data_IF_029399371995
#
_entry.id   IF_029399371995
#
_cell.length_a   1.000
_cell.length_b   1.000
_cell.length_c   1.000
_cell.angle_alpha   90.00
_cell.angle_beta   90.00
_cell.angle_gamma   90.00
#
_symmetry.space_group_name_H-M   'P 1'
#
loop_
_entity.id
_entity.type
_entity.pdbx_description
1 polymer ?
#
# COMPACT_ATOMS: atom_id res chain seq x y z
N UNK A 1 -24.85 12.03 11.99
CA UNK A 1 -24.70 11.62 13.42
C UNK A 1 -23.94 10.81 14.06
N UNK A 2 -23.17 10.67 15.14
CA UNK A 2 -22.22 9.83 15.64
C UNK A 2 -22.39 8.79 16.43
N UNK A 3 -21.78 7.62 16.21
CA UNK A 3 -22.00 6.62 16.62
C UNK A 3 -21.22 6.47 18.21
N UNK A 4 -21.95 6.11 18.88
CA UNK A 4 -21.56 6.04 20.19
C UNK A 4 -21.18 4.53 20.32
N UNK A 5 -19.92 3.93 20.74
CA UNK A 5 -19.28 2.80 21.13
C UNK A 5 -18.57 2.25 22.62
N UNK A 6 -19.44 1.46 23.51
CA UNK A 6 -19.05 1.12 24.45
C UNK A 6 -18.13 -0.01 24.56
N UNK A 7 -17.28 0.52 25.23
CA UNK A 7 -16.26 -0.55 25.60
C UNK A 7 -16.04 -0.77 27.17
N UNK A 8 -15.68 -1.56 27.85
CA UNK A 8 -15.20 -1.66 29.24
C UNK A 8 -14.55 -0.56 29.79
N UNK A 9 -13.24 -0.98 28.87
CA UNK A 9 -12.08 -0.18 29.57
C UNK A 9 -11.34 0.48 27.90
N UNK A 10 -11.31 1.66 27.65
CA UNK A 10 -10.52 1.96 26.67
C UNK A 10 -9.02 2.05 26.65
N UNK A 11 -8.51 1.00 26.04
CA UNK A 11 -6.96 0.76 25.57
C UNK A 11 -6.41 1.77 24.13
N UNK A 12 -5.17 1.27 24.47
CA UNK A 12 -4.76 2.38 22.78
C UNK A 12 -4.77 1.47 21.61
N UNK A 13 -5.08 -0.25 21.72
CA UNK A 13 -5.26 -1.03 20.50
C UNK A 13 -6.84 -0.89 20.15
N UNK A 14 -7.95 -0.64 21.24
CA UNK A 14 -8.93 -0.10 21.06
C UNK A 14 -9.27 0.75 20.11
N UNK A 15 -8.81 1.78 20.68
CA UNK A 15 -8.89 3.13 19.90
C UNK A 15 -8.37 3.08 18.45
N UNK A 16 -6.99 2.42 18.00
CA UNK A 16 -6.34 2.08 16.77
C UNK A 16 -7.99 1.61 15.93
N UNK A 17 -8.16 0.49 16.41
CA UNK A 17 -8.86 -0.83 16.02
C UNK A 17 -10.63 0.14 14.91
N UNK A 18 -11.41 0.95 16.05
CA UNK A 18 -12.28 1.55 15.88
C UNK A 18 -11.72 2.66 15.13
N UNK A 19 -11.13 2.97 15.09
CA UNK A 19 -10.19 4.57 14.00
C UNK A 19 -9.71 3.59 12.86
N UNK A 20 -9.62 1.94 12.62
CA UNK A 20 -9.41 1.41 11.24
C UNK A 20 -10.78 1.40 10.71
N UNK A 21 -11.79 0.84 11.58
CA UNK A 21 -13.22 0.63 11.16
C UNK A 21 -14.26 1.94 10.62
N UNK A 22 -14.21 2.73 11.58
CA UNK A 22 -14.83 4.02 11.55
C UNK A 22 -14.56 4.88 10.63
N UNK A 23 -13.17 5.33 11.10
CA UNK A 23 -12.27 6.91 9.87
C UNK A 23 -11.87 6.27 8.95
N UNK A 24 -11.31 5.04 8.99
CA UNK A 24 -10.25 4.67 7.49
C UNK A 24 -10.78 4.10 6.91
N UNK A 25 -11.73 3.05 6.97
CA UNK A 25 -13.37 2.12 6.42
C UNK A 25 -14.06 3.03 5.68
N UNK A 26 -15.06 3.59 7.12
CA UNK A 26 -16.39 4.16 6.94
C UNK A 26 -16.93 5.40 6.62
N UNK A 27 -15.37 6.44 7.25
CA UNK A 27 -15.40 7.76 6.89
C UNK A 27 -16.42 8.13 8.00
N UNK A 28 -16.74 7.63 9.21
CA UNK A 28 -17.83 7.79 10.09
C UNK A 28 -17.22 8.56 11.43
N UNK A 29 -18.33 9.33 12.11
CA UNK A 29 -17.95 9.90 13.22
C UNK A 29 -17.96 9.18 14.12
N UNK A 30 -17.40 8.73 15.18
CA UNK A 30 -17.60 7.31 16.31
C UNK A 30 -17.35 8.34 17.72
N UNK A 31 -17.82 8.02 19.05
CA UNK A 31 -17.16 8.52 20.26
C UNK A 31 -17.07 6.74 21.09
N UNK A 32 -16.14 6.93 21.64
CA UNK A 32 -15.62 5.68 22.79
C UNK A 32 -16.15 6.25 23.89
N UNK A 33 -17.39 4.94 24.95
CA UNK A 33 -17.59 5.09 26.19
C UNK A 33 -17.46 4.01 26.98
N UNK A 34 -17.12 4.04 28.23
CA UNK A 34 -16.47 2.93 29.31
C UNK A 34 -17.85 2.81 30.27
N UNK A 35 -18.74 3.94 29.97
CA UNK A 35 -19.90 4.54 30.73
C UNK A 35 -21.19 3.77 30.44
N UNK A 36 -21.25 2.33 31.12
CA UNK A 36 -22.16 2.02 30.80
C UNK A 36 -23.53 2.60 30.94
N UNK A 37 -23.96 3.40 32.09
CA UNK A 37 -25.17 4.22 31.66
C UNK A 37 -25.61 5.07 30.57
N UNK A 38 -24.49 5.50 30.26
CA UNK A 38 -24.33 6.41 29.09
C UNK A 38 -24.81 6.09 27.96
N UNK A 39 -24.39 4.67 27.67
CA UNK A 39 -24.62 3.64 26.60
C UNK A 39 -26.22 3.04 26.57
N UNK A 40 -26.45 2.73 27.61
CA UNK A 40 -28.15 2.11 27.72
C UNK A 40 -28.97 3.53 27.68
N UNK A 41 -28.54 4.79 27.97
CA UNK A 41 -29.16 5.52 27.82
C UNK A 41 -29.18 6.58 26.49
N UNK A 42 -28.71 5.81 25.47
CA UNK A 42 -28.18 6.51 24.09
C UNK A 42 -29.08 6.06 23.47
N UNK A 43 -30.20 7.21 23.11
CA UNK A 43 -31.22 6.85 22.26
C UNK A 43 -30.88 6.61 20.29
N UNK A 44 -29.21 7.09 19.98
CA UNK A 44 -28.98 7.21 18.79
C UNK A 44 -28.27 5.40 18.36
N UNK A 45 -27.64 5.86 17.13
CA UNK A 45 -26.50 4.83 16.84
C UNK A 45 -25.21 4.72 17.54
N UNK A 46 -25.43 3.12 18.53
CA UNK A 46 -24.35 2.71 19.46
C UNK A 46 -24.10 1.06 19.13
N UNK A 47 -23.50 0.84 19.60
CA UNK A 47 -22.45 -0.38 19.14
C UNK A 47 -21.61 -1.11 20.33
N UNK A 48 -22.36 -1.74 21.10
CA UNK A 48 -21.70 -2.30 22.21
C UNK A 48 -20.22 -3.43 21.84
N UNK A 49 -19.07 -3.32 22.60
CA UNK A 49 -17.88 -4.13 22.26
C UNK A 49 -17.83 -4.40 23.93
N UNK A 50 -18.14 -5.57 24.13
CA UNK A 50 -17.44 -6.16 25.36
C UNK A 50 -17.89 -7.53 25.46
N UNK A 51 -17.91 -8.61 26.65
CA UNK A 51 -18.13 -9.76 26.65
C UNK A 51 -19.42 -10.63 26.84
N UNK A 52 -19.89 -9.09 26.89
CA UNK A 52 -21.78 -9.79 27.09
C UNK A 52 -22.44 -8.69 26.23
N UNK A 53 -23.68 -8.94 26.04
CA UNK A 53 -24.88 -8.24 26.05
C UNK A 53 -25.18 -7.17 26.84
N UNK A 54 -25.58 -6.03 26.98
CA UNK A 54 -25.67 -4.88 27.60
C UNK A 54 -27.37 -4.61 27.62
N UNK A 55 -28.09 -4.93 26.39
CA UNK A 55 -29.52 -4.73 25.83
C UNK A 55 -29.84 -5.68 24.75
N UNK A 56 -31.29 -6.15 25.62
CA UNK A 56 -32.10 -7.12 24.19
C UNK A 56 -31.84 -6.20 22.89
N UNK A 57 -31.87 -6.62 21.93
CA UNK A 57 -31.41 -6.61 20.43
C UNK A 57 -30.17 -5.96 19.92
N UNK A 58 -28.97 -5.52 21.00
CA UNK A 58 -28.36 -4.11 20.74
C UNK A 58 -27.23 -4.65 19.09
N UNK A 59 -26.82 -3.97 18.87
CA UNK A 59 -25.16 -3.82 17.91
C UNK A 59 -24.63 -4.41 18.78
N UNK A 60 -24.39 -5.80 19.27
CA UNK A 60 -22.59 -6.53 20.19
C UNK A 60 -21.85 -7.03 19.44
N UNK A 61 -20.69 -6.44 19.54
CA UNK A 61 -19.28 -7.26 19.26
C UNK A 61 -18.76 -7.98 20.13
N UNK A 62 -18.61 -8.99 20.66
CA UNK A 62 -18.16 -9.40 21.42
C UNK A 62 -16.08 -9.30 21.57
N UNK A 63 -16.04 -9.00 22.50
CA UNK A 63 -14.77 -8.72 23.19
C UNK A 63 -13.29 -10.02 23.33
N UNK A 64 -12.19 -9.97 22.32
CA UNK A 64 -11.17 -11.24 22.68
C UNK A 64 -10.14 -10.51 23.80
N UNK A 65 -9.14 -10.72 24.14
CA UNK A 65 -8.17 -10.85 25.08
C UNK A 65 -7.36 -9.65 23.98
N UNK A 66 -7.30 -9.36 22.76
CA UNK A 66 -5.85 -9.03 22.04
C UNK A 66 -5.70 -7.39 22.16
N UNK A 67 -7.32 -6.90 22.53
CA UNK A 67 -7.04 -5.22 22.00
C UNK A 67 -6.51 -5.02 23.16
N UNK A 68 -6.27 -5.54 24.73
CA UNK A 68 -6.19 -5.08 26.30
C UNK A 68 -4.62 -5.99 26.66
N UNK A 69 -4.10 -6.67 25.58
CA UNK A 69 -3.10 -7.13 25.44
C UNK A 69 -1.68 -6.14 25.84
N UNK A 70 -0.61 -7.00 26.43
CA UNK A 70 0.57 -5.97 26.76
C UNK A 70 1.35 -6.60 25.81
N UNK A 71 2.23 -6.25 25.11
CA UNK A 71 3.59 -6.74 24.63
C UNK A 71 3.05 -7.31 23.12
N UNK A 72 3.86 -7.94 22.40
CA UNK A 72 3.81 -9.06 20.84
C UNK A 72 3.88 -10.11 21.20
N UNK A 73 3.01 -11.14 20.98
CA UNK A 73 2.80 -12.38 21.21
C UNK A 73 2.32 -13.08 20.43
N UNK A 74 2.41 -14.51 19.78
CA UNK A 74 1.70 -15.11 18.82
C UNK A 74 0.37 -15.31 19.45
N UNK A 75 -0.40 -15.10 18.32
CA UNK A 75 -2.09 -15.06 18.47
C UNK A 75 -2.65 -16.42 18.04
N UNK A 76 -3.55 -17.73 18.55
CA UNK A 76 -4.05 -18.55 18.28
C UNK A 76 -5.04 -18.25 17.19
N UNK A 77 -4.97 -18.33 16.00
CA UNK A 77 -5.59 -17.96 14.80
C UNK A 77 -6.22 -19.03 14.11
N UNK A 78 -7.70 -19.25 13.97
CA UNK A 78 -8.77 -20.20 13.19
C UNK A 78 -9.13 -19.60 12.79
N UNK A 79 -9.24 -19.88 10.96
CA UNK A 79 -10.09 -18.97 9.60
C UNK A 79 -11.03 -19.76 9.77
N UNK A 80 -12.46 -19.41 9.98
CA UNK A 80 -13.70 -19.58 9.51
C UNK A 80 -14.46 -18.74 8.35
N UNK A 81 -15.40 -19.05 7.53
CA UNK A 81 -15.91 -18.29 6.79
C UNK A 81 -17.71 -18.05 7.30
N UNK A 82 -18.06 -16.68 7.14
CA UNK A 82 -19.06 -16.13 7.86
C UNK A 82 -19.59 -15.32 6.58
N UNK A 83 -20.98 -15.41 6.22
CA UNK A 83 -21.20 -14.68 4.84
C UNK A 83 -20.60 -14.45 3.50
N UNK A 84 -19.75 -15.69 3.26
CA UNK A 84 -18.85 -15.45 1.85
C UNK A 84 -17.44 -14.64 2.28
N UNK A 85 -16.96 -14.64 3.68
CA UNK A 85 -15.95 -13.74 3.79
C UNK A 85 -15.33 -14.27 4.81
N UNK A 86 -14.06 -14.44 5.25
CA UNK A 86 -12.70 -14.95 5.45
C UNK A 86 -13.19 -14.34 6.66
N UNK A 87 -12.86 -14.96 8.29
CA UNK A 87 -13.21 -14.34 9.59
C UNK A 87 -12.06 -14.97 10.87
N UNK A 88 -11.69 -14.38 12.04
CA UNK A 88 -10.83 -15.52 12.66
C UNK A 88 -10.96 -14.34 13.85
N UNK A 89 -10.98 -14.90 15.19
CA UNK A 89 -10.50 -14.83 16.71
C UNK A 89 -12.11 -14.90 16.84
N UNK A 90 -12.41 -16.34 16.22
CA UNK A 90 -14.42 -16.92 16.78
C UNK A 90 -14.34 -16.41 17.94
N UNK A 91 -15.37 -16.09 18.89
CA UNK A 91 -16.00 -16.30 20.34
C UNK A 91 -17.09 -16.85 19.84
N UNK A 92 -17.22 -17.57 21.43
CA UNK A 92 -18.33 -18.16 21.97
C UNK A 92 -19.94 -17.53 22.34
N UNK A 93 -20.04 -16.95 21.23
CA UNK A 93 -21.07 -15.88 21.41
C UNK A 93 -22.08 -15.83 20.32
N UNK A 94 -23.46 -16.77 20.03
CA UNK A 94 -24.22 -16.89 19.08
C UNK A 94 -24.98 -15.98 18.73
N UNK A 95 -25.36 -15.03 19.74
CA UNK A 95 -26.23 -14.15 19.85
C UNK A 95 -25.76 -12.69 19.14
N UNK A 96 -24.23 -12.85 19.01
CA UNK A 96 -24.09 -11.49 18.83
C UNK A 96 -23.88 -11.45 17.07
N UNK A 97 -23.91 -9.91 16.77
CA UNK A 97 -23.92 -9.28 15.79
C UNK A 97 -22.98 -9.93 14.94
N UNK A 98 -22.02 -10.38 15.20
CA UNK A 98 -20.63 -11.19 14.48
C UNK A 98 -20.07 -12.02 15.66
N UNK A 99 -20.08 -13.71 15.44
CA UNK A 99 -19.52 -14.39 16.57
C UNK A 99 -17.98 -14.56 16.68
N UNK A 100 -17.04 -13.57 16.01
CA UNK A 100 -15.80 -13.07 16.34
C UNK A 100 -15.41 -11.54 16.18
N UNK A 101 -14.44 -11.62 17.24
CA UNK A 101 -14.06 -10.29 17.43
C UNK A 101 -13.54 -9.50 16.13
N UNK A 102 -14.35 -8.67 15.50
CA UNK A 102 -13.78 -7.93 14.37
C UNK A 102 -12.95 -6.91 14.58
N UNK A 103 -13.21 -5.92 16.04
CA UNK A 103 -12.34 -5.16 16.48
C UNK A 103 -10.66 -5.54 16.57
N UNK A 104 -10.73 -7.22 17.10
CA UNK A 104 -9.19 -7.44 16.81
C UNK A 104 -9.01 -8.13 15.16
N UNK A 105 -9.84 -8.27 14.23
CA UNK A 105 -9.18 -8.90 13.18
C UNK A 105 -8.98 -7.47 12.67
N UNK A 106 -9.55 -6.63 12.69
CA UNK A 106 -9.15 -5.11 11.94
C UNK A 106 -7.75 -4.90 12.28
N UNK A 107 -7.73 -4.82 13.57
CA UNK A 107 -6.45 -4.16 14.60
C UNK A 107 -4.79 -5.10 14.39
N UNK A 108 -5.27 -6.73 14.37
CA UNK A 108 -4.38 -7.44 14.02
C UNK A 108 -3.65 -7.00 12.15
N UNK A 109 -4.60 -7.16 11.63
CA UNK A 109 -3.95 -6.94 9.46
C UNK A 109 -3.81 -5.52 9.81
N UNK A 110 -4.43 -4.60 10.21
CA UNK A 110 -3.62 -2.88 9.99
C UNK A 110 -2.51 -2.64 10.87
N UNK A 111 -1.93 -3.26 11.94
CA UNK A 111 -1.04 -2.95 12.47
C UNK A 111 -0.23 -4.24 12.43
N UNK A 112 -0.69 -4.26 11.07
CA UNK A 112 0.58 -5.91 10.76
C UNK A 112 1.62 -7.00 11.81
N UNK A 113 0.77 -7.20 12.74
CA UNK A 113 0.81 -7.97 14.00
C UNK A 113 1.90 -8.54 13.98
N UNK A 114 1.68 -9.78 12.55
CA UNK A 114 2.46 -10.93 12.38
C UNK A 114 3.91 -10.61 11.58
N UNK A 115 3.84 -9.32 12.10
CA UNK A 115 5.30 -9.17 11.14
C UNK A 115 6.54 -8.33 12.39
N UNK A 116 5.69 -8.09 13.39
CA UNK A 116 6.53 -8.65 14.50
C UNK A 116 7.09 -9.71 15.84
N UNK A 117 6.34 -10.44 14.77
CA UNK A 117 6.84 -11.94 15.60
C UNK A 117 7.59 -12.78 14.79
N UNK A 118 8.19 -13.50 15.01
CA UNK A 118 9.38 -14.56 14.22
C UNK A 118 8.64 -14.65 13.03
N UNK A 119 9.64 -14.51 11.98
CA UNK A 119 9.22 -15.08 10.57
C UNK A 119 10.29 -15.24 10.09
N UNK A 120 10.47 -15.93 8.77
CA UNK A 120 11.30 -16.92 7.81
C UNK A 120 10.89 -15.17 6.38
N UNK A 121 12.05 -14.68 6.57
CA UNK A 121 12.29 -13.83 5.57
C UNK A 121 12.92 -14.43 4.44
N UNK A 122 12.47 -13.22 3.13
CA UNK A 122 13.16 -13.21 2.11
C UNK A 122 14.60 -13.64 1.73
N UNK A 123 15.43 -13.20 1.11
CA UNK A 123 16.45 -12.75 0.29
C UNK A 123 16.80 -11.66 0.26
N UNK A 124 16.30 -10.66 0.63
CA UNK A 124 16.24 -9.51 1.40
C UNK A 124 16.22 -8.74 2.45
N UNK A 125 15.42 -9.84 3.46
CA UNK A 125 14.72 -9.42 4.82
C UNK A 125 13.91 -9.15 4.96
N UNK A 126 12.73 -9.10 3.58
CA UNK A 126 11.21 -8.30 4.14
C UNK A 126 10.46 -9.70 4.12
N UNK A 127 9.37 -9.36 4.63
CA UNK A 127 7.93 -10.04 5.19
C UNK A 127 7.71 -10.88 3.92
N UNK A 128 7.70 -12.10 3.38
CA UNK A 128 7.25 -12.29 2.05
C UNK A 128 6.04 -12.91 2.17
N UNK A 129 4.86 -13.10 1.39
CA UNK A 129 3.60 -12.84 1.22
C UNK A 129 2.90 -14.83 2.01
N UNK A 130 4.38 -15.49 1.56
CA UNK A 130 3.85 -16.80 2.36
C UNK A 130 3.81 -17.00 3.77
N UNK A 131 4.63 -16.44 4.05
CA UNK A 131 4.69 -15.84 5.91
C UNK A 131 3.10 -15.31 6.28
N UNK A 132 2.53 -14.74 5.21
CA UNK A 132 0.78 -14.17 5.50
C UNK A 132 0.14 -15.02 6.63
N UNK A 133 -1.18 -14.49 6.89
CA UNK A 133 -2.25 -15.85 7.22
C UNK A 133 -2.79 -14.88 5.88
N UNK A 134 -3.04 -13.87 5.51
CA UNK A 134 -3.66 -13.67 4.11
C UNK A 134 -3.65 -14.80 3.06
N UNK A 135 -2.08 -14.85 2.88
CA UNK A 135 -1.80 -15.61 1.71
C UNK A 135 -2.14 -17.50 2.20
N UNK A 136 -1.54 -17.60 3.45
CA UNK A 136 -1.70 -19.04 3.79
C UNK A 136 -3.53 -19.59 3.67
N UNK A 137 -3.98 -18.95 4.05
CA UNK A 137 -5.72 -18.97 4.08
C UNK A 137 -6.91 -18.73 2.66
N UNK A 138 -5.95 -18.04 1.83
CA UNK A 138 -6.27 -17.73 0.47
C UNK A 138 -7.45 -16.26 0.14
N UNK A 139 -6.75 -15.66 1.52
CA UNK A 139 -7.71 -14.37 1.24
C UNK A 139 -6.90 -12.86 0.42
N UNK A 140 -5.77 -13.41 0.20
CA UNK A 140 -4.84 -12.29 0.30
C UNK A 140 -5.40 -11.02 -1.36
N UNK A 141 -6.44 -11.61 -1.87
CA UNK A 141 -6.59 -10.42 -2.75
C UNK A 141 -7.88 -10.05 -1.88
N UNK A 142 -8.45 -9.85 -1.14
CA UNK A 142 -9.68 -9.50 -0.29
C UNK A 142 -8.93 -8.01 0.80
N UNK A 143 -9.34 -6.92 0.51
CA UNK A 143 -9.32 -6.05 1.09
C UNK A 143 -10.52 -6.43 2.44
N UNK A 144 -9.78 -7.35 3.37
CA UNK A 144 -10.77 -7.97 4.33
C UNK A 144 -11.40 -7.05 5.20
N UNK A 145 -10.78 -5.89 5.89
CA UNK A 145 -10.74 -5.47 6.95
C UNK A 145 -11.81 -3.92 6.22
N UNK A 146 -11.65 -3.83 4.93
CA UNK A 146 -13.05 -3.02 4.57
C UNK A 146 -14.00 -3.64 4.29
N UNK A 147 -14.43 -4.75 3.55
CA UNK A 147 -15.40 -5.56 3.47
C UNK A 147 -16.35 -5.69 4.98
N UNK A 148 -15.65 -6.27 5.76
CA UNK A 148 -16.29 -6.54 7.11
C UNK A 148 -16.64 -5.23 7.75
N UNK A 149 -15.98 -4.15 7.51
CA UNK A 149 -16.38 -2.66 8.27
C UNK A 149 -17.85 -2.17 7.77
N UNK A 150 -17.85 -2.77 5.68
CA UNK A 150 -19.07 -2.18 5.35
C UNK A 150 -20.22 -3.10 5.63
N UNK A 151 -19.91 -4.38 6.50
CA UNK A 151 -21.39 -5.11 6.56
C UNK A 151 -22.19 -4.77 8.26
N UNK A 152 -20.57 -4.43 8.85
CA UNK A 152 -21.32 -3.53 9.88
C UNK A 152 -22.04 -2.37 9.47
N UNK A 153 -21.50 -1.16 8.64
CA UNK A 153 -22.29 -0.28 8.03
C UNK A 153 -23.83 -0.82 8.09
N UNK A 154 -23.83 -1.74 7.20
CA UNK A 154 -25.15 -2.01 6.74
C UNK A 154 -26.17 -2.17 8.03
N UNK A 155 -25.32 -3.01 9.13
CA UNK A 155 -26.01 -3.62 10.05
C UNK A 155 -26.82 -2.45 10.71
N UNK A 156 -25.57 -1.32 10.83
CA UNK A 156 -25.70 -0.22 12.06
C UNK A 156 -27.06 0.81 11.58
N UNK A 157 -26.96 1.16 10.17
CA UNK A 157 -28.16 1.51 9.14
C UNK A 157 -29.76 0.87 8.83
N UNK A 158 -29.41 0.01 8.60
CA UNK A 158 -30.98 -1.09 9.19
C UNK A 158 -31.25 -0.93 10.04
N UNK A 159 -30.44 -0.89 11.48
CA UNK A 159 -31.17 -0.37 12.96
C UNK A 159 -31.36 0.41 13.32
N UNK A 160 -30.21 1.86 12.30
CA UNK A 160 -30.92 2.95 13.25
C UNK A 160 -31.09 3.74 11.03
N UNK A 161 -32.31 3.29 11.43
CA UNK A 161 -32.26 4.78 9.97
C UNK A 161 -32.27 5.67 9.65
N UNK A 162 -31.96 6.72 10.53
CA UNK A 162 -31.43 8.04 10.49
C UNK A 162 -30.28 7.96 10.37
N UNK A 163 -29.14 7.25 11.04
CA UNK A 163 -27.84 7.21 10.28
C UNK A 163 -27.19 6.72 8.86
N UNK A 164 -26.73 7.43 8.18
CA UNK A 164 -26.18 7.70 7.18
C UNK A 164 -24.92 7.74 6.89
N UNK A 165 -23.91 6.51 6.35
CA UNK A 165 -23.07 6.09 6.66
C UNK A 165 -22.08 6.67 5.12
N UNK A 166 -21.45 7.77 5.25
CA UNK A 166 -20.87 8.13 3.72
C UNK A 166 -19.60 7.20 3.51
N UNK A 167 -19.87 6.39 3.04
CA UNK A 167 -18.96 5.78 2.08
C UNK A 167 -17.98 6.16 1.72
N UNK A 168 -16.73 5.65 1.34
CA UNK A 168 -15.28 6.10 0.91
C UNK A 168 -16.13 5.95 -0.44
N UNK A 169 -15.40 7.29 -1.35
CA UNK A 169 -15.74 6.70 -3.08
C UNK A 169 -14.24 5.79 -3.76
N UNK A 170 -14.56 5.35 -4.63
CA UNK A 170 -13.72 4.98 -5.67
C UNK A 170 -12.62 5.75 -5.51
N UNK A 171 -11.19 5.49 -5.57
CA UNK A 171 -10.09 6.09 -6.44
C UNK A 171 -9.12 5.52 -7.21
N UNK A 172 -8.98 5.46 -8.07
CA UNK A 172 -7.45 4.64 -8.80
C UNK A 172 -6.19 6.05 -8.67
N UNK A 173 -5.38 5.46 -8.32
CA UNK A 173 -3.99 6.33 -7.57
C UNK A 173 -3.10 5.50 -9.09
N UNK A 174 -2.15 5.74 -9.74
CA UNK A 174 -1.36 5.73 -10.57
C UNK A 174 -0.11 6.09 -9.79
N UNK A 175 0.99 5.02 -9.79
CA UNK A 175 2.17 5.29 -8.90
C UNK A 175 3.43 5.00 -9.92
N UNK A 176 4.84 5.60 -9.91
CA UNK A 176 5.98 4.75 -10.10
C UNK A 176 6.84 5.03 -9.97
N UNK A 177 8.01 3.86 -9.79
CA UNK A 177 9.26 3.94 -9.51
C UNK A 177 9.84 3.83 -10.31
N UNK A 178 10.71 4.88 -10.17
CA UNK A 178 12.03 5.73 -11.20
C UNK A 178 13.49 4.98 -10.40
N UNK A 179 13.80 3.57 -10.56
CA UNK A 179 15.12 3.41 -10.07
C UNK A 179 16.10 4.01 -11.48
N UNK A 180 15.60 3.62 -12.73
CA UNK A 180 16.39 3.99 -13.89
C UNK A 180 15.75 5.44 -14.44
N UNK A 181 15.92 6.12 -14.71
CA UNK A 181 15.35 7.24 -15.58
C UNK A 181 15.56 7.01 -17.05
N UNK A 182 16.70 6.60 -17.35
CA UNK A 182 17.63 5.87 -18.38
C UNK A 182 18.10 5.19 -18.88
N UNK A 183 17.94 3.96 -19.63
CA UNK A 183 18.60 2.62 -20.26
C UNK A 183 20.27 3.13 -20.41
N UNK A 184 20.51 4.03 -21.22
CA UNK A 184 21.70 4.34 -22.21
C UNK A 184 21.80 5.55 -21.96
N UNK A 185 20.97 6.87 -21.98
CA UNK A 185 21.43 8.11 -21.73
C UNK A 185 21.78 8.33 -20.89
N UNK A 186 22.97 9.75 -20.32
CA UNK A 186 23.62 9.93 -19.51
C UNK A 186 24.19 9.26 -18.63
N UNK A 187 24.35 7.83 -19.10
CA UNK A 187 25.04 6.72 -17.84
C UNK A 187 26.57 7.06 -18.52
N UNK A 188 27.43 6.62 -17.82
CA UNK A 188 29.21 6.70 -18.27
C UNK A 188 29.38 5.75 -19.32
N UNK A 189 30.01 6.19 -20.09
CA UNK A 189 30.03 5.52 -21.82
C UNK A 189 30.86 3.81 -21.23
N UNK A 190 31.61 3.56 -20.32
CA UNK A 190 32.16 2.15 -19.95
C UNK A 190 30.87 1.15 -19.52
N UNK A 191 29.74 1.60 -19.25
CA UNK A 191 28.57 1.01 -19.00
C UNK A 191 27.92 0.85 -19.78
N UNK A 192 27.62 1.81 -21.18
CA UNK A 192 27.36 1.37 -22.38
C UNK A 192 27.80 0.10 -22.87
N UNK A 193 29.23 0.33 -23.06
CA UNK A 193 30.38 -0.44 -23.81
C UNK A 193 30.60 -1.70 -22.83
N UNK A 194 30.46 -2.26 -21.75
CA UNK A 194 30.37 -3.45 -20.85
C UNK A 194 28.88 -3.93 -21.32
N UNK A 195 27.81 -2.82 -21.42
CA UNK A 195 26.70 -3.70 -21.59
C UNK A 195 26.52 -3.90 -23.01
N UNK A 196 27.09 -3.63 -24.07
CA UNK A 196 27.02 -3.81 -25.24
C UNK A 196 27.53 -5.61 -25.50
N UNK A 197 28.91 -5.18 -24.98
CA UNK A 197 29.76 -6.41 -24.57
C UNK A 197 28.86 -7.47 -24.34
N UNK A 198 27.97 -7.36 -23.41
CA UNK A 198 27.17 -8.90 -22.32
C UNK A 198 25.91 -8.84 -23.43
N UNK A 199 25.61 -7.69 -24.27
CA UNK A 199 24.32 -8.36 -25.16
C UNK A 199 25.00 -8.69 -26.64
N UNK A 200 25.94 -8.70 -27.22
CA UNK A 200 26.54 -9.73 -27.97
C UNK A 200 27.00 -10.68 -27.37
N UNK A 201 27.72 -11.38 -26.06
CA UNK A 201 27.93 -12.44 -26.20
C UNK A 201 26.89 -13.18 -24.90
N UNK A 202 25.26 -12.63 -25.34
CA UNK A 202 23.87 -13.02 -24.94
C UNK A 202 23.36 -13.40 -26.32
N UNK A 203 23.46 -13.33 -27.59
CA UNK A 203 23.49 -12.72 -28.57
C UNK A 203 21.97 -12.13 -28.74
N UNK A 204 22.11 -11.18 -27.76
CA UNK A 204 20.86 -9.99 -28.01
C UNK A 204 20.81 -8.72 -29.18
N UNK A 205 21.85 -9.18 -30.03
CA UNK A 205 22.25 -8.30 -31.57
C UNK A 205 20.86 -6.95 -30.98
N UNK A 206 20.06 -7.08 -31.27
CA UNK A 206 18.67 -5.85 -31.05
C UNK A 206 18.71 -5.17 -30.31
N UNK A 207 19.39 -5.46 -28.96
CA UNK A 207 19.89 -4.30 -27.86
C UNK A 207 20.59 -4.20 -27.77
N UNK A 208 21.90 -4.39 -28.28
CA UNK A 208 22.75 -3.78 -28.95
C UNK A 208 22.89 -2.44 -30.00
N UNK A 209 22.12 -3.28 -31.13
CA UNK A 209 21.99 -2.04 -31.85
C UNK A 209 20.72 -0.86 -31.59
N UNK A 210 19.86 -1.22 -30.40
CA UNK A 210 19.21 -0.08 -29.82
C UNK A 210 19.95 0.94 -28.90
N UNK A 211 20.51 0.26 -28.53
CA UNK A 211 21.55 1.19 -27.39
C UNK A 211 22.37 2.40 -28.45
N UNK A 212 23.09 1.84 -29.12
CA UNK A 212 23.67 2.92 -29.71
C UNK A 212 23.11 3.47 -31.03
N UNK A 213 21.87 2.92 -31.32
CA UNK A 213 20.81 3.90 -32.10
C UNK A 213 20.39 4.87 -31.45
N UNK A 214 19.71 4.84 -30.21
CA UNK A 214 19.74 5.81 -29.17
C UNK A 214 20.55 6.69 -28.44
N UNK A 215 21.69 6.12 -28.43
CA UNK A 215 22.96 6.82 -28.03
C UNK A 215 23.59 7.55 -29.04
N UNK A 216 23.17 7.78 -30.54
CA UNK A 216 23.71 8.15 -31.45
C UNK A 216 22.00 9.49 -31.70
N UNK A 217 21.22 9.18 -31.04
CA UNK A 217 20.63 10.31 -31.30
C UNK A 217 18.92 9.72 -32.66
N UNK A 218 19.58 8.98 -33.06
CA UNK A 218 18.57 7.59 -34.20
C UNK A 218 17.01 7.46 -33.30
N UNK A 219 16.85 7.55 -32.17
CA UNK A 219 16.35 6.76 -31.75
C UNK A 219 15.89 7.68 -30.27
N UNK A 220 14.53 7.31 -29.41
CA UNK A 220 15.00 8.11 -27.90
C UNK A 220 15.28 6.99 -27.05
N UNK A 221 15.17 6.88 -25.80
CA UNK A 221 15.65 5.83 -24.80
C UNK A 221 14.49 5.23 -24.06
N UNK A 222 15.20 3.72 -24.03
CA UNK A 222 13.62 3.20 -24.06
C UNK A 222 12.90 3.10 -22.84
N UNK A 223 13.70 4.18 -21.78
CA UNK A 223 13.09 4.20 -20.26
C UNK A 223 12.92 5.90 -19.69
N UNK A 224 13.06 6.49 -20.92
CA UNK A 224 12.92 8.22 -21.50
C UNK A 224 11.19 8.01 -21.62
N UNK A 225 10.37 7.92 -20.48
CA UNK A 225 8.50 7.46 -20.90
C UNK A 225 7.90 8.28 -20.21
N UNK A 226 8.74 9.30 -19.62
CA UNK A 226 7.71 10.58 -18.68
C UNK A 226 6.40 11.30 -19.68
N UNK A 227 6.81 11.42 -21.01
CA UNK A 227 6.29 12.18 -21.58
C UNK A 227 4.85 11.43 -22.11
N UNK A 228 5.37 10.47 -22.76
CA UNK A 228 4.18 9.57 -22.74
C UNK A 228 3.06 9.33 -21.80
N UNK A 229 3.67 8.86 -20.30
CA UNK A 229 3.12 8.38 -18.90
C UNK A 229 2.47 9.89 -18.94
N UNK A 230 3.23 11.16 -19.00
CA UNK A 230 2.34 12.69 -18.57
C UNK A 230 1.26 12.41 -19.62
N UNK A 231 0.99 11.98 -20.97
CA UNK A 231 0.19 12.23 -21.81
C UNK A 231 -1.40 11.49 -21.77
N UNK A 232 -0.73 10.37 -21.06
CA UNK A 232 -2.06 9.39 -21.07
C UNK A 232 -2.56 9.45 -19.60
N UNK A 233 -2.09 10.13 -18.88
CA UNK A 233 -2.57 10.99 -17.42
C UNK A 233 -3.54 11.78 -17.29
N UNK A 234 -2.73 12.81 -18.72
CA UNK A 234 -3.52 13.90 -19.19
C UNK A 234 -5.16 13.92 -19.79
N UNK A 235 -4.95 12.64 -20.30
CA UNK A 235 -5.79 12.25 -21.30
C UNK A 235 -7.30 11.87 -20.28
N UNK A 236 -6.74 10.78 -19.49
CA UNK A 236 -7.37 10.35 -18.54
C UNK A 236 -7.80 11.15 -17.03
N UNK A 237 -7.94 12.52 -17.72
CA UNK A 237 -8.08 12.90 -15.96
C UNK A 237 -6.86 12.53 -14.62
N UNK A 238 -6.39 12.07 -14.91
CA UNK A 238 -5.55 11.22 -13.40
C UNK A 238 -4.32 12.30 -12.79
N UNK A 239 -4.08 12.03 -11.90
CA UNK A 239 -3.11 12.53 -11.35
C UNK A 239 -1.83 11.57 -10.52
N UNK A 240 -1.01 10.77 -11.16
CA UNK A 240 0.12 10.45 -10.67
C UNK A 240 0.89 10.56 -9.63
N UNK A 241 1.84 9.66 -9.28
CA UNK A 241 3.51 9.53 -8.47
C UNK A 241 3.95 8.84 -8.71
N UNK A 242 5.43 9.98 -8.44
CA UNK A 242 6.36 9.11 -9.19
C UNK A 242 7.72 9.52 -8.10
N UNK A 243 8.07 8.10 -7.96
CA UNK A 243 9.10 8.02 -6.19
C UNK A 243 10.35 8.16 -7.28
N UNK A 244 11.31 8.82 -6.97
CA UNK A 244 12.95 9.01 -7.07
C UNK A 244 13.59 8.44 -6.75
N UNK A 245 14.30 7.39 -7.35
CA UNK A 245 15.88 7.16 -6.58
C UNK A 245 17.13 8.13 -6.70
N UNK A 246 17.17 7.85 -5.20
CA UNK A 246 18.47 9.89 -4.64
C UNK A 246 19.50 9.08 -4.11
N UNK A 247 20.07 7.45 -3.80
CA UNK A 247 20.71 6.85 -2.98
C UNK A 247 21.90 7.05 -4.08
N UNK A 248 23.42 6.54 -3.56
CA UNK A 248 24.82 6.75 -4.68
C UNK A 248 24.00 5.07 -5.04
N UNK A 249 25.13 5.12 -6.61
CA UNK A 249 25.11 4.14 -7.31
C UNK A 249 25.79 2.92 -6.29
N UNK A 250 25.22 1.77 -6.41
CA UNK A 250 25.74 0.66 -6.11
C UNK A 250 24.94 -0.76 -6.32
N UNK A 251 25.46 -1.49 -5.96
CA UNK A 251 24.84 -3.03 -6.35
C UNK A 251 23.27 -3.46 -6.66
N UNK A 252 22.85 -2.63 -5.14
CA UNK A 252 21.49 -2.25 -5.22
C UNK A 252 20.43 -1.57 -5.74
N UNK A 253 21.40 -0.16 -5.84
CA UNK A 253 20.77 1.13 -6.54
C UNK A 253 21.46 1.29 -7.60
N UNK A 254 20.58 1.60 -8.77
CA UNK A 254 21.64 1.23 -10.17
C UNK A 254 21.57 2.88 -10.96
N UNK A 255 20.76 3.80 -10.14
CA UNK A 255 20.03 5.02 -10.24
C UNK A 255 21.43 5.60 -11.23
N UNK A 256 21.14 7.25 -11.63
CA UNK A 256 22.12 8.16 -12.33
C UNK A 256 22.84 9.10 -11.14
N UNK A 257 24.10 9.61 -11.10
CA UNK A 257 24.36 10.49 -10.01
C UNK A 257 23.42 11.75 -9.73
N UNK A 258 22.85 12.30 -8.36
CA UNK A 258 21.94 12.59 -8.58
C UNK A 258 22.52 14.37 -9.00
N UNK A 259 23.87 14.91 -9.31
CA UNK A 259 24.42 16.07 -9.42
C UNK A 259 24.16 16.12 -10.88
N UNK A 260 23.86 15.07 -11.31
CA UNK A 260 23.53 15.21 -12.82
C UNK A 260 22.70 15.88 -13.45
N UNK A 261 22.90 17.19 -14.51
CA UNK A 261 21.77 18.24 -14.78
C UNK A 261 20.86 17.79 -15.52
N UNK A 262 20.79 16.46 -16.23
CA UNK A 262 19.46 16.26 -16.77
C UNK A 262 18.78 15.37 -15.85
N UNK A 263 19.43 14.99 -14.88
CA UNK A 263 18.65 14.11 -13.72
C UNK A 263 17.52 15.06 -13.00
N UNK A 264 18.61 15.38 -12.33
CA UNK A 264 17.95 17.22 -12.05
C UNK A 264 16.81 17.88 -12.50
N UNK A 265 17.07 18.03 -13.91
CA UNK A 265 16.02 18.49 -14.50
C UNK A 265 14.69 17.42 -14.84
N UNK A 266 15.01 16.51 -14.54
CA UNK A 266 13.89 15.57 -15.08
C UNK A 266 13.33 15.74 -14.04
N UNK A 267 13.39 15.47 -13.01
CA UNK A 267 13.10 15.46 -11.68
C UNK A 267 12.11 16.51 -11.12
N UNK A 268 12.72 17.87 -11.55
CA UNK A 268 12.30 19.32 -11.56
C UNK A 268 10.67 19.48 -12.65
N UNK A 269 10.75 18.88 -13.28
CA UNK A 269 10.09 18.63 -14.42
C UNK A 269 8.32 18.05 -14.14
N UNK A 270 8.80 17.08 -13.28
CA UNK A 270 7.90 16.25 -13.16
C UNK A 270 7.81 16.51 -11.52
N UNK A 271 7.87 17.42 -10.79
CA UNK A 271 7.91 18.10 -9.47
C UNK A 271 6.50 19.14 -10.05
N UNK A 272 6.90 19.63 -10.97
CA UNK A 272 5.66 21.34 -11.58
C UNK A 272 4.31 20.53 -11.24
N UNK A 273 3.97 19.04 -11.42
CA UNK A 273 2.76 18.59 -10.69
C UNK A 273 2.40 18.06 -9.65
N UNK A 274 3.25 18.72 -8.98
CA UNK A 274 3.36 18.53 -7.26
C UNK A 274 3.39 16.65 -7.00
N UNK A 275 3.95 15.83 -8.32
CA UNK A 275 3.88 14.15 -8.08
C UNK A 275 5.01 13.79 -7.48
N UNK A 276 5.55 13.84 -6.67
CA UNK A 276 6.81 13.15 -6.51
C UNK A 276 6.82 12.87 -5.29
N UNK A 277 7.45 11.95 -5.15
CA UNK A 277 8.27 11.65 -3.54
C UNK A 277 9.12 10.94 -3.55
N UNK A 278 10.05 10.80 -2.47
CA UNK A 278 11.37 9.87 -2.41
C UNK A 278 11.11 8.63 -2.82
N UNK A 279 11.92 7.58 -3.29
CA UNK A 279 12.24 6.38 -3.23
C UNK A 279 13.46 5.96 -2.39
N UNK A 280 13.42 5.96 -1.22
CA UNK A 280 14.92 6.01 -0.42
C UNK A 280 15.18 4.59 -0.47
N UNK A 281 16.82 4.29 -0.62
CA UNK A 281 17.21 3.50 -1.21
C UNK A 281 17.39 2.49 -0.60
N UNK A 282 18.29 1.64 -0.77
CA UNK A 282 18.23 -0.01 -0.13
C UNK A 282 19.53 0.36 1.01
N UNK A 283 20.02 1.15 1.06
CA UNK A 283 21.25 1.50 1.66
C UNK A 283 20.56 2.35 2.87
N UNK A 284 19.36 3.11 2.71
CA UNK A 284 18.16 3.75 3.76
C UNK A 284 17.87 3.20 4.95
N UNK A 285 17.97 1.80 4.91
CA UNK A 285 17.40 0.73 5.70
C UNK A 285 18.26 0.42 6.78
N UNK A 286 19.53 0.79 6.81
CA UNK A 286 20.84 0.28 7.49
C UNK A 286 21.92 1.46 7.87
N UNK A 287 22.13 2.54 6.82
CA UNK A 287 22.73 3.23 6.97
C UNK A 287 22.35 4.83 7.57
N UNK A 288 23.08 4.84 9.37
CA UNK A 288 22.44 6.21 9.36
C UNK A 288 22.78 7.43 8.30
N UNK A 289 22.09 8.37 8.59
CA UNK A 289 22.04 9.35 7.51
C UNK A 289 21.67 9.57 6.59
N UNK A 290 21.86 7.92 6.19
CA UNK A 290 21.95 7.94 4.65
C UNK A 290 20.18 8.55 4.25
N UNK A 291 19.03 8.25 4.47
CA UNK A 291 17.79 8.84 4.36
C UNK A 291 17.65 10.58 4.27
N UNK A 292 18.19 10.70 5.01
CA UNK A 292 17.92 12.47 5.75
C UNK A 292 18.87 12.92 4.60
N UNK A 293 20.26 12.24 4.06
CA UNK A 293 20.90 12.90 3.11
C UNK A 293 20.06 12.83 1.83
N UNK A 294 19.40 11.55 1.32
CA UNK A 294 18.86 11.62 0.44
C UNK A 294 17.28 12.61 0.19
N UNK A 295 16.13 12.45 1.58
CA UNK A 295 15.84 13.60 1.57
C UNK A 295 16.23 14.94 1.34
N UNK A 296 17.51 15.48 2.11
CA UNK A 296 17.71 16.69 1.47
C UNK A 296 18.52 17.04 0.38
N UNK A 297 18.28 15.95 -0.60
CA UNK A 297 18.83 16.05 -2.12
C UNK A 297 17.44 16.01 -3.20
N UNK A 298 15.90 15.49 -2.32
CA UNK A 298 15.39 15.87 -2.98
C UNK A 298 14.52 17.18 -2.91
N UNK A 299 14.78 17.62 -2.00
CA UNK A 299 14.14 18.77 -1.60
C UNK A 299 14.89 19.79 -2.05
N UNK A 300 16.15 19.56 -2.11
CA UNK A 300 16.91 20.46 -2.56
C UNK A 300 16.62 20.86 -4.51
N UNK A 301 16.07 19.66 -4.79
CA UNK A 301 15.93 19.75 -6.24
C UNK A 301 14.48 20.45 -6.57
N UNK A 302 13.63 20.10 -6.06
CA UNK A 302 11.72 20.37 -6.27
C UNK A 302 11.78 21.78 -5.55
N UNK A 303 12.76 22.33 -4.17
CA UNK A 303 12.46 23.30 -3.51
C UNK A 303 11.28 22.87 -2.48
N UNK A 304 10.43 21.78 -2.44
CA UNK A 304 10.03 21.81 -1.57
C UNK A 304 9.92 20.64 -0.23
N UNK A 305 9.05 20.53 0.79
CA UNK A 305 9.33 19.52 2.09
C UNK A 305 8.94 17.86 1.15
N UNK A 306 9.64 16.98 1.65
CA UNK A 306 9.62 15.48 1.04
C UNK A 306 9.00 15.06 2.20
N UNK A 307 7.45 14.75 1.21
CA UNK A 307 6.59 14.54 2.77
C UNK A 307 5.91 12.80 2.23
N UNK A 308 6.40 12.28 0.96
CA UNK A 308 5.84 11.18 0.51
C UNK A 308 7.05 10.25 0.31
N UNK A 309 7.10 8.96 0.42
CA UNK A 309 8.40 7.62 0.82
C UNK A 309 7.62 6.69 -0.34
N UNK A 310 7.96 5.72 -0.56
CA UNK A 310 8.28 4.26 -1.15
C UNK A 310 9.95 4.09 -0.90
N UNK A 311 10.07 2.90 -0.18
CA UNK A 311 11.08 2.04 -0.20
C UNK A 311 11.56 1.67 -1.58
N UNK A 312 12.64 1.47 -1.98
CA UNK A 312 13.16 0.72 -3.13
C UNK A 312 13.36 -0.62 -2.39
N UNK A 313 12.44 -1.79 -3.07
CA UNK A 313 12.89 -2.99 -3.30
C UNK A 313 11.22 -3.14 -2.25
N UNK A 314 10.83 -2.34 -1.52
CA UNK A 314 9.54 -2.65 -0.68
C UNK A 314 10.17 -2.84 1.20
N UNK A 315 11.22 -2.70 1.05
CA UNK A 315 12.07 -3.38 2.08
C UNK A 315 11.43 -2.46 2.93
N UNK A 316 10.67 -3.02 4.27
CA UNK A 316 10.27 -2.66 5.46
C UNK A 316 10.66 -3.83 6.26
N UNK A 317 11.26 -3.26 7.41
CA UNK A 317 11.88 -3.55 8.66
C UNK A 317 11.02 -2.82 9.85
N UNK A 318 9.65 -3.28 10.30
CA UNK A 318 9.50 -2.93 11.62
C UNK A 318 10.13 -2.89 13.01
N UNK A 319 9.76 -1.70 13.21
CA UNK A 319 9.49 -0.63 13.66
C UNK A 319 10.54 0.38 12.98
N UNK A 320 11.44 -0.07 12.44
CA UNK A 320 12.94 0.84 12.68
C UNK A 320 12.56 1.59 11.38
N UNK A 321 12.40 1.27 10.24
CA UNK A 321 11.81 1.83 8.30
C UNK A 321 10.92 2.90 8.59
N UNK A 322 9.73 2.88 9.31
CA UNK A 322 8.78 3.85 9.88
C UNK A 322 8.86 5.04 10.86
N UNK A 323 9.85 4.09 11.69
CA UNK A 323 10.04 5.63 12.56
C UNK A 323 11.18 6.45 12.00
N UNK A 324 12.88 6.08 11.29
CA UNK A 324 13.16 6.89 10.64
C UNK A 324 12.33 7.52 9.43
N UNK A 325 11.33 7.06 8.76
CA UNK A 325 10.62 7.82 7.99
C UNK A 325 9.95 9.11 8.88
N UNK A 326 9.13 9.08 9.80
CA UNK A 326 8.47 9.94 10.67
C UNK A 326 9.40 10.67 11.21
N UNK A 327 10.76 10.33 12.00
CA UNK A 327 11.97 11.26 11.96
C UNK A 327 12.66 12.35 11.23
N UNK A 328 12.10 11.93 9.47
CA UNK A 328 12.53 12.58 8.55
C UNK A 328 11.32 13.74 8.16
N UNK A 329 10.34 13.41 8.64
CA UNK A 329 9.12 14.82 8.49
C UNK A 329 8.46 14.12 7.00
N UNK A 330 8.50 12.57 7.02
CA UNK A 330 7.74 11.83 6.24
C UNK A 330 6.75 11.66 6.78
N UNK A 331 4.83 11.69 5.80
CA UNK A 331 3.94 11.81 6.11
C UNK A 331 3.61 11.21 5.45
N UNK A 332 3.34 10.31 4.24
CA UNK A 332 2.95 9.51 3.44
C UNK A 332 3.98 8.26 2.50
N UNK A 333 3.40 7.22 3.57
CA UNK A 333 4.25 5.80 3.27
C UNK A 333 3.77 5.12 1.60
N UNK A 334 3.58 4.72 1.03
CA UNK A 334 3.33 3.77 -0.15
C UNK A 334 3.84 2.78 -0.41
N UNK A 335 4.84 2.00 0.51
CA UNK A 335 5.16 0.47 0.23
C UNK A 335 4.28 -0.57 1.15
N UNK A 336 3.20 -0.56 1.76
CA UNK A 336 2.80 -1.78 2.32
C UNK A 336 1.96 -2.55 1.09
N UNK A 337 2.62 -3.23 0.39
CA UNK A 337 2.05 -4.47 -0.41
C UNK A 337 3.41 -5.86 -0.63
N UNK A 338 2.81 -6.40 -0.90
CA UNK A 338 3.66 -7.73 -1.28
C UNK A 338 4.46 -7.36 -2.51
N UNK A 339 5.73 -7.97 -2.54
CA UNK A 339 6.82 -7.63 -3.43
C UNK A 339 6.63 -9.27 -4.88
N UNK A 340 6.16 -10.09 -3.67
CA UNK A 340 6.00 -11.15 -4.44
C UNK A 340 4.64 -12.19 -4.29
N UNK A 341 3.50 -11.12 -4.40
CA UNK A 341 2.38 -11.54 -4.49
C UNK A 341 1.65 -9.99 -4.86
N UNK A 342 0.32 -10.59 -5.70
CA UNK A 342 -0.63 -9.27 -5.83
C UNK A 342 -1.47 -9.49 -4.59
N UNK A 343 -2.49 -8.47 -3.85
CA UNK A 343 -3.19 -8.37 -3.05
C UNK A 343 -3.04 -6.77 -1.94
N UNK A 344 -3.63 -7.30 -1.03
CA UNK A 344 -4.00 -6.48 0.13
C UNK A 344 -3.12 -6.99 1.59
N UNK A 345 -1.57 -6.79 1.58
CA UNK A 345 -1.12 -6.87 2.59
C UNK A 345 -1.41 -6.44 3.65
N UNK A 346 -1.97 -5.36 4.46
CA UNK A 346 -3.03 -5.27 5.39
C UNK A 346 -4.40 -5.43 5.29
N UNK A 347 -5.06 -6.00 4.61
CA UNK A 347 -6.25 -6.07 4.20
C UNK A 347 -7.00 -5.14 4.17
N UNK A 348 -6.31 -3.60 3.42
CA UNK A 348 -6.88 -2.94 3.52
C UNK A 348 -6.21 -1.93 2.01
N UNK A 349 -7.86 -1.29 1.41
CA UNK A 349 -7.56 -0.63 0.45
C UNK A 349 -7.52 0.75 1.01
N UNK A 350 -8.47 1.44 1.82
CA UNK A 350 -7.98 2.82 2.26
C UNK A 350 -6.81 2.87 3.02
N UNK A 351 -6.11 4.35 3.03
CA UNK A 351 -5.07 4.50 3.52
C UNK A 351 -5.54 5.19 5.34
N UNK A 352 -4.72 4.66 6.19
CA UNK A 352 -4.60 4.33 7.49
C UNK A 352 -3.36 4.51 8.42
N UNK A 353 -3.59 5.18 9.36
CA UNK A 353 -2.28 5.79 9.92
C UNK A 353 -1.00 4.31 10.50
N UNK A 354 -0.33 4.34 10.52
CA UNK A 354 0.72 3.63 11.12
C UNK A 354 0.09 3.44 12.48
N UNK A 355 0.59 2.56 13.05
CA UNK A 355 0.32 2.05 14.84
C UNK A 355 1.67 1.50 14.84
N UNK A 356 2.69 2.10 15.91
CA UNK A 356 3.55 1.13 16.34
C UNK A 356 3.37 0.61 17.36
N UNK A 357 3.63 -1.00 17.26
CA UNK A 357 2.97 -2.09 18.56
C UNK A 357 3.85 -1.85 19.57
N UNK A 358 5.09 -1.58 19.07
CA UNK A 358 5.89 -1.27 20.41
C UNK A 358 6.07 -0.42 21.22
N UNK A 359 5.43 0.78 20.70
CA UNK A 359 5.06 2.11 21.92
C UNK A 359 3.88 2.42 22.10
N UNK A 360 2.79 1.27 21.31
CA UNK A 360 1.34 1.65 21.33
C UNK A 360 0.63 2.53 21.00
N UNK A 361 0.91 3.28 19.94
CA UNK A 361 0.85 4.60 19.66
C UNK A 361 0.68 4.92 17.91
N UNK A 362 -0.45 5.48 17.71
CA UNK A 362 -0.71 6.15 16.25
C UNK A 362 0.29 7.39 16.00
N UNK A 363 0.96 7.11 14.83
CA UNK A 363 2.03 7.74 14.21
C UNK A 363 2.11 8.50 13.53
N UNK A 364 2.03 9.84 12.76
CA UNK A 364 1.77 10.69 12.16
C UNK A 364 2.52 10.36 10.73
N UNK A 365 3.02 9.15 10.46
CA UNK A 365 2.83 8.76 9.13
C UNK A 365 1.37 7.89 8.54
N UNK A 366 1.02 8.00 7.34
CA UNK A 366 -0.14 7.86 6.72
C UNK A 366 0.12 6.50 5.21
N UNK A 367 -0.41 5.73 5.73
CA UNK A 367 0.10 4.33 5.07
C UNK A 367 -1.11 4.23 3.62
N UNK A 368 -0.67 4.04 2.82
CA UNK A 368 -1.32 3.96 1.32
C UNK A 368 -1.00 3.30 0.74
N UNK A 369 -1.88 1.25 1.00
CA UNK A 369 -1.41 0.36 0.58
C UNK A 369 -1.62 0.14 -0.80
N UNK A 370 -0.91 -0.95 -1.87
CA UNK A 370 -0.67 -1.34 -2.98
C UNK A 370 -1.12 -1.93 -3.12
N UNK A 371 -1.98 -2.65 -4.25
CA UNK A 371 -2.87 -4.03 -4.42
C UNK A 371 -1.59 -4.80 -5.74
N UNK A 372 -1.03 -4.21 -6.50
CA UNK A 372 -0.14 -4.84 -7.40
C UNK A 372 0.53 -4.06 -8.22
N UNK A 373 1.96 -4.82 -8.37
CA UNK A 373 3.09 -4.12 -8.72
C UNK A 373 3.33 -4.81 -10.36
N UNK A 374 4.11 -4.45 -11.30
CA UNK A 374 4.44 -4.85 -12.40
C UNK A 374 5.49 -5.57 -12.59
N UNK A 375 6.64 -5.86 -11.71
CA UNK A 375 7.65 -6.57 -11.51
C UNK A 375 7.00 -8.33 -10.57
N UNK A 376 5.96 -7.59 -10.09
CA UNK A 376 5.51 -8.79 -9.44
C UNK A 376 4.17 -9.94 -10.19
N UNK A 377 3.82 -8.82 -11.08
CA UNK A 377 3.00 -10.03 -12.00
C UNK A 377 3.66 -10.37 -13.45
N UNK A 378 4.45 -9.61 -13.10
CA UNK A 378 5.75 -10.24 -14.61
C UNK A 378 6.45 -11.82 -13.95
N UNK A 379 7.44 -11.36 -13.13
CA UNK A 379 8.64 -11.93 -12.53
C UNK A 379 8.35 -12.89 -11.60
N UNK A 380 7.74 -12.64 -10.83
CA UNK A 380 7.34 -13.31 -9.61
C UNK A 380 6.33 -14.01 -9.65
N UNK A 381 4.84 -14.07 -10.29
CA UNK A 381 3.84 -14.76 -10.59
C UNK A 381 3.63 -15.26 -12.07
N UNK A 382 4.69 -14.77 -12.83
CA UNK A 382 4.90 -14.92 -14.02
C UNK A 382 4.19 -15.38 -15.17
N UNK A 383 2.93 -14.16 -14.91
CA UNK A 383 1.97 -13.58 -15.46
C UNK A 383 2.50 -13.56 -17.49
N UNK A 384 1.39 -14.25 -18.10
CA UNK A 384 1.06 -13.59 -19.46
C UNK A 384 0.44 -12.44 -19.10
N UNK A 385 0.53 -11.34 -20.44
CA UNK A 385 0.21 -9.79 -20.22
C UNK A 385 -1.46 -9.91 -19.91
N UNK A 386 -2.14 -11.08 -20.63
CA UNK A 386 -3.56 -11.08 -20.78
C UNK A 386 -4.68 -11.44 -19.09
N UNK A 387 -3.59 -12.48 -18.82
CA UNK A 387 -3.70 -12.88 -17.37
C UNK A 387 -3.37 -11.73 -16.39
N UNK A 388 -2.35 -11.08 -16.42
CA UNK A 388 -1.70 -9.97 -15.62
C UNK A 388 -3.28 -8.83 -15.61
N UNK A 389 -3.89 -8.72 -16.82
CA UNK A 389 -4.60 -7.50 -16.90
C UNK A 389 -6.34 -8.29 -15.90
N UNK A 390 -6.53 -9.31 -16.14
CA UNK A 390 -7.60 -10.30 -15.83
C UNK A 390 -7.18 -10.57 -13.95
N UNK A 391 -6.29 -10.35 -12.86
CA UNK A 391 -5.68 -10.24 -12.17
C UNK A 391 -6.13 -8.41 -11.80
N UNK A 392 -5.28 -7.55 -12.21
CA UNK A 392 -5.75 -6.34 -12.43
C UNK A 392 -6.54 -5.99 -12.13
N UNK A 393 -8.00 -5.96 -12.64
CA UNK A 393 -9.27 -6.35 -13.11
C UNK A 393 -10.06 -6.26 -11.65
N UNK A 394 -9.84 -7.58 -11.68
CA UNK A 394 -9.72 -8.71 -10.23
C UNK A 394 -9.83 -7.32 -8.85
N UNK A 395 -8.60 -7.12 -9.01
CA UNK A 395 -8.12 -6.13 -7.18
C UNK A 395 -8.94 -5.15 -7.61
N UNK A 396 -9.01 -4.36 -9.21
CA UNK A 396 -9.85 -2.79 -9.08
C UNK A 396 -11.18 -3.20 -8.96
N UNK A 397 -12.07 -4.03 -8.75
CA UNK A 397 -13.20 -4.30 -9.08
C UNK A 397 -13.26 -4.82 -7.36
N UNK A 398 -12.76 -5.28 -6.68
CA UNK A 398 -12.84 -5.18 -5.02
C UNK A 398 -12.33 -4.06 -4.33
N UNK A 399 -11.52 -3.08 -4.96
CA UNK A 399 -11.40 -1.71 -4.43
C UNK A 399 -12.74 -0.83 -4.30
N UNK A 400 -13.26 -1.07 -6.12
CA UNK A 400 -14.71 -0.28 -6.02
C UNK A 400 -15.72 -1.03 -5.09
N UNK A 401 -15.72 -1.91 -4.77
CA UNK A 401 -16.98 -2.71 -4.10
C UNK A 401 -16.59 -1.75 -2.48
N UNK A 402 -15.54 -1.95 -1.90
CA UNK A 402 -15.32 -1.34 -0.78
C UNK A 402 -15.42 0.49 -0.64
N UNK A 403 -15.56 1.28 -1.61
CA UNK A 403 -15.38 2.91 -2.05
C UNK A 403 -13.70 2.49 -1.77
N UNK A 404 -12.63 1.47 -1.65
CA UNK A 404 -11.13 1.70 -1.70
C UNK A 404 -10.35 2.45 -2.71
N UNK A 405 -9.14 2.63 -2.03
CA UNK A 405 -8.31 3.31 -3.27
C UNK A 405 -7.43 1.82 -4.17
N UNK A 406 -7.62 1.74 -4.94
CA UNK A 406 -6.74 1.15 -6.03
C UNK A 406 -5.67 1.63 -6.20
N UNK A 407 -4.32 1.13 -5.85
CA UNK A 407 -3.10 2.01 -5.83
C UNK A 407 -1.97 1.13 -6.61
N UNK A 408 -1.66 1.03 -7.30
CA UNK A 408 -0.64 0.12 -8.45
C UNK A 408 0.69 0.87 -8.51
N UNK A 409 1.84 -0.13 -8.78
CA UNK A 409 3.38 0.47 -8.54
C UNK A 409 3.61 -0.01 -10.07
N UNK A 410 4.02 0.81 -11.05
CA UNK A 410 5.05 0.60 -12.27
C UNK A 410 6.05 0.96 -12.00
N UNK A 411 7.00 0.83 -13.12
CA UNK A 411 8.63 1.21 -13.13
C UNK A 411 8.64 2.08 -14.61
N UNK A 412 9.04 2.99 -14.68
CA UNK A 412 9.23 3.63 -15.87
C UNK A 412 9.74 3.14 -16.70
N UNK A 413 10.56 1.81 -16.48
CA UNK A 413 11.44 1.49 -17.57
C UNK A 413 10.22 -0.01 -18.10
N UNK A 414 9.46 -0.15 -17.44
CA UNK A 414 8.23 -1.49 -17.89
C UNK A 414 7.54 -1.17 -19.21
N UNK A 415 7.52 0.48 -19.56
CA UNK A 415 6.40 0.66 -20.77
C UNK A 415 7.38 0.40 -22.15
N UNK A 416 8.82 0.19 -21.43
CA UNK A 416 9.63 0.01 -23.05
C UNK A 416 8.84 -1.48 -24.00
N UNK A 417 9.24 -1.44 -24.69
CA UNK A 417 8.87 -3.23 -25.37
C UNK A 417 9.96 -3.64 -25.82
N UNK A 418 11.19 -3.06 -25.11
CA UNK A 418 12.74 -3.82 -25.06
C UNK A 418 12.63 -4.49 -23.67
N UNK A 419 14.01 -5.43 -23.59
CA UNK A 419 14.26 -5.56 -21.73
C UNK A 419 13.05 -6.29 -21.73
N UNK A 420 12.90 -7.49 -22.23
CA UNK A 420 11.53 -8.58 -22.01
C UNK A 420 10.04 -8.04 -21.58
N UNK A 421 9.69 -6.58 -21.39
CA UNK A 421 8.73 -5.99 -21.59
C UNK A 421 7.84 -5.94 -22.55
N UNK A 422 7.52 -6.29 -23.45
CA UNK A 422 6.64 -6.81 -24.65
C UNK A 422 5.12 -6.60 -24.47
N UNK A 423 4.59 -6.42 -24.90
CA UNK A 423 3.05 -6.17 -24.48
C UNK A 423 2.56 -5.98 -22.94
N UNK A 424 3.33 -5.16 -22.31
CA UNK A 424 2.83 -4.86 -20.91
C UNK A 424 2.55 -3.31 -21.20
N UNK A 425 2.99 -2.60 -22.10
CA UNK A 425 2.31 -1.25 -22.54
C UNK A 425 1.11 -0.82 -22.48
N UNK A 426 0.13 -2.19 -23.39
CA UNK A 426 -0.95 -2.29 -23.51
C UNK A 426 -2.05 -3.15 -22.13
N UNK A 427 -1.15 -3.68 -21.62
CA UNK A 427 -1.87 -3.44 -20.13
C UNK A 427 -2.01 -3.06 -19.41
N UNK A 428 -1.02 -2.34 -19.21
CA UNK A 428 -1.10 -0.73 -18.40
C UNK A 428 -2.39 -0.11 -18.75
N UNK A 429 -2.10 0.50 -20.70
CA UNK A 429 -3.06 1.55 -21.03
C UNK A 429 -4.83 0.75 -20.52
N UNK A 430 -4.98 -0.13 -20.85
CA UNK A 430 -6.36 -0.94 -20.39
C UNK A 430 -6.39 -1.02 -19.11
N UNK A 431 -5.81 -1.54 -18.76
CA UNK A 431 -6.28 -1.15 -16.73
C UNK A 431 -6.54 0.29 -16.38
N UNK A 432 -5.59 1.19 -16.69
CA UNK A 432 -5.80 2.62 -16.57
C UNK A 432 -6.88 2.83 -17.31
N UNK A 433 -7.63 2.77 -18.53
CA UNK A 433 -8.75 2.99 -18.82
C UNK A 433 -9.71 2.31 -17.88
N UNK A 434 -9.67 1.13 -17.64
CA UNK A 434 -10.81 0.32 -16.54
C UNK A 434 -11.17 0.78 -15.25
N UNK A 435 -9.70 1.47 -14.98
CA UNK A 435 -9.60 1.54 -13.22
C UNK A 435 -9.92 3.52 -13.77
N UNK A 436 -9.48 3.89 -14.30
CA UNK A 436 -9.37 5.76 -14.38
C UNK A 436 -10.97 5.90 -14.72
N UNK A 437 -11.99 5.32 -15.26
CA UNK A 437 -13.84 5.44 -15.33
C UNK A 437 -14.07 5.37 -13.83
N UNK A 438 -14.75 6.79 -13.50
CA UNK A 438 -15.50 7.19 -11.95
C UNK A 438 -16.83 6.31 -12.72
N UNK A 439 -16.95 5.61 -11.11
CA UNK A 439 -18.42 5.51 -11.97
C UNK A 439 -19.54 6.20 -11.46
N UNK A 440 -20.36 6.13 -12.61
CA UNK A 440 -21.38 7.14 -13.24
C UNK A 440 -22.53 7.49 -12.20
#
# INVERSE_FOLDING_TARGET
MKILVYVPSVSPRVKYAFRILFRSCLKAEYTLTSRREAYLAAGGPRVNYSLAPLAEGELWLPAGPLLWEEGIGAQNIELFHLQGLPAFFQMAAEEATFPFDLPALAFYLASRYEEHLPFAADKLGRFPASQSLAFREGFLQQPLVNQWALRLAQLLEQRFPDLHITRPAYRFLPTYDVDMAWAYRHRPLWLNLAGTLRELATARWGLAYSRWACLLGNRPDPFDTFSYLRQLHRSEGLSALFFFLLGDHNRHDKNIPVDNPAFRKLIARVADTRSVGLHPSYASNYKEGQLRKEVKRLKKITGENVVRSRQHFLLLRFPDTYRRLVEQGIQEDYSMGFADAAGFRAGLSTPFYWYDLETEQIQPLKIFPFAAMDVTLRRYMALKPEAALGRLRELCLRCRETGGSFITLWHNSSFSEEHGWKGWREVYEEMLADAGRRDG
#
